data_IF_653448609698
#
_entry.id   IF_653448609698
#
_cell.length_a   1.000
_cell.length_b   1.000
_cell.length_c   1.000
_cell.angle_alpha   90.00
_cell.angle_beta   90.00
_cell.angle_gamma   90.00
#
_symmetry.space_group_name_H-M   'P 1'
#
loop_
_entity.id
_entity.type
_entity.pdbx_description
1 polymer ?
#
# COMPACT_ATOMS: atom_id res chain seq x y z
N UNK A 1 5.57 15.36 -3.77
CA UNK A 1 5.58 14.36 -2.17
C UNK A 1 7.24 13.80 -3.29
N UNK A 2 7.70 13.71 -1.95
CA UNK A 2 9.07 12.32 -3.02
C UNK A 2 9.15 11.20 -1.93
N UNK A 3 8.84 9.98 -2.61
CA UNK A 3 9.44 8.71 -2.14
C UNK A 3 10.62 8.33 -2.37
N UNK A 4 11.43 7.32 -1.27
CA UNK A 4 9.99 6.81 -0.35
C UNK A 4 9.99 7.80 0.87
N UNK A 5 8.84 7.65 1.55
CA UNK A 5 8.59 8.29 3.11
C UNK A 5 8.99 7.39 4.15
N UNK A 6 9.79 8.62 4.70
CA UNK A 6 10.33 8.11 6.49
C UNK A 6 9.40 7.89 6.75
N UNK A 7 9.00 6.53 7.63
CA UNK A 7 7.78 5.78 8.38
C UNK A 7 8.51 7.06 10.05
N UNK A 8 6.96 6.92 10.37
CA UNK A 8 6.77 7.46 12.19
C UNK A 8 7.52 6.77 13.17
N UNK A 9 7.19 5.28 12.83
CA UNK A 9 7.68 4.14 13.77
C UNK A 9 8.29 3.10 12.88
N UNK A 10 9.19 2.55 13.36
CA UNK A 10 9.91 1.23 12.48
C UNK A 10 9.25 0.47 11.54
N UNK A 11 8.32 -0.13 12.35
CA UNK A 11 7.24 -0.91 11.48
C UNK A 11 5.95 -1.35 11.81
N UNK A 12 5.53 0.33 11.73
CA UNK A 12 4.23 1.34 12.34
C UNK A 12 3.43 2.65 12.35
N UNK A 13 3.81 2.39 10.94
CA UNK A 13 3.30 4.14 10.75
C UNK A 13 1.88 3.87 10.90
N UNK A 14 1.05 5.07 11.96
CA UNK A 14 -0.24 5.20 12.32
C UNK A 14 -0.79 5.59 10.99
N UNK A 15 0.07 6.45 9.74
CA UNK A 15 -1.00 6.49 8.70
C UNK A 15 -1.08 5.22 7.85
N UNK A 16 -0.13 4.62 7.79
CA UNK A 16 -0.49 2.92 7.30
C UNK A 16 -1.93 2.67 7.69
N UNK A 17 -3.22 3.05 7.18
CA UNK A 17 -4.53 2.70 8.07
C UNK A 17 -4.72 1.04 6.89
N UNK A 18 -5.87 0.54 7.17
CA UNK A 18 -6.41 -0.19 6.73
C UNK A 18 -7.63 0.42 5.68
N UNK A 19 -8.19 2.03 5.91
CA UNK A 19 -9.07 2.38 5.38
C UNK A 19 -8.00 2.57 4.06
N UNK A 20 -6.81 3.13 4.14
CA UNK A 20 -5.85 3.49 3.34
C UNK A 20 -5.71 2.82 2.04
N UNK A 21 -5.38 1.45 2.78
CA UNK A 21 -5.59 -0.13 1.50
C UNK A 21 -6.57 -0.07 0.71
N UNK A 22 -8.28 0.08 1.49
CA UNK A 22 -9.32 0.25 0.40
C UNK A 22 -9.12 1.04 -0.49
N UNK A 23 -9.06 2.42 -0.12
CA UNK A 23 -9.37 3.41 -0.77
C UNK A 23 -7.89 3.27 -2.62
N UNK A 24 -6.87 2.85 -1.87
CA UNK A 24 -6.00 2.70 -3.26
C UNK A 24 -6.69 1.25 -3.76
N UNK A 25 -7.18 0.24 -3.27
CA UNK A 25 -7.66 -0.91 -3.75
C UNK A 25 -8.58 -0.45 -5.41
N UNK A 26 -9.65 0.64 -4.18
CA UNK A 26 -10.49 1.42 -4.66
C UNK A 26 -10.23 2.11 -6.68
N UNK A 27 -9.37 2.83 -5.81
CA UNK A 27 -8.56 3.67 -7.52
C UNK A 27 -7.96 2.61 -8.14
N UNK A 28 -7.32 1.66 -7.50
CA UNK A 28 -6.68 0.61 -8.59
C UNK A 28 -7.21 0.16 -9.72
N UNK A 29 -8.78 -0.73 -8.85
CA UNK A 29 -9.57 -0.90 -9.66
C UNK A 29 -10.01 0.07 -10.88
N UNK A 30 -10.67 1.35 -10.88
CA UNK A 30 -10.89 2.54 -11.27
C UNK A 30 -10.16 2.56 -12.69
N UNK A 31 -8.90 2.44 -12.11
CA UNK A 31 -7.72 2.01 -13.55
C UNK A 31 -7.76 1.15 -13.91
N UNK A 32 -8.58 0.00 -13.92
CA UNK A 32 -8.70 -1.29 -14.56
C UNK A 32 -8.41 -2.26 -14.22
N UNK A 33 -7.47 -1.99 -12.74
CA UNK A 33 -6.68 -3.27 -12.30
C UNK A 33 -7.68 -4.63 -11.70
N UNK A 34 -7.62 -5.79 -11.25
CA UNK A 34 -8.19 -6.49 -10.64
C UNK A 34 -8.94 -6.27 -9.68
N UNK A 35 -10.36 -6.11 -9.46
CA UNK A 35 -10.44 -6.38 -7.97
C UNK A 35 -9.99 -7.22 -7.20
N UNK A 36 -9.81 -6.50 -5.71
CA UNK A 36 -9.58 -7.48 -4.35
C UNK A 36 -10.42 -8.87 -4.25
N UNK A 37 -10.57 -10.08 -4.14
CA UNK A 37 -11.36 -10.86 -4.58
C UNK A 37 -10.97 -11.70 -2.89
N UNK A 38 -10.12 -11.82 -2.25
CA UNK A 38 -9.49 -12.53 -1.45
C UNK A 38 -8.61 -11.75 -0.37
N UNK A 39 -8.64 -12.26 1.17
CA UNK A 39 -7.68 -11.67 2.00
C UNK A 39 -6.34 -12.19 1.10
N UNK A 40 -5.59 -13.00 0.47
CA UNK A 40 -4.24 -12.91 -0.41
C UNK A 40 -4.20 -11.83 -0.78
N UNK A 41 -5.26 -11.31 -1.98
CA UNK A 41 -4.76 -10.03 -2.92
C UNK A 41 -4.81 -9.24 -1.95
N UNK A 42 -5.34 -8.92 -0.45
CA UNK A 42 -5.47 -7.81 -0.12
C UNK A 42 -3.94 -7.80 1.24
N UNK A 43 -3.85 -9.02 1.72
CA UNK A 43 -2.14 -8.69 1.93
C UNK A 43 -1.23 -8.39 0.75
N UNK A 44 -1.34 -9.00 -0.07
CA UNK A 44 -0.73 -8.29 -1.49
C UNK A 44 -0.22 -7.18 -1.94
N UNK A 45 -1.29 -6.29 -2.11
CA UNK A 45 -1.41 -5.14 -2.00
C UNK A 45 -0.84 -4.38 -0.72
N UNK A 46 -1.01 -4.83 0.29
CA UNK A 46 -0.53 -4.05 1.73
C UNK A 46 0.77 -4.37 1.37
N UNK A 47 1.04 -5.60 1.51
CA UNK A 47 3.13 -5.35 1.00
C UNK A 47 3.18 -4.68 -0.70
N UNK A 48 3.02 -4.59 -1.01
CA UNK A 48 3.23 -4.17 -2.54
C UNK A 48 3.48 -2.32 -2.11
N UNK A 49 1.92 -1.58 -1.35
CA UNK A 49 1.84 -0.39 -0.80
C UNK A 49 2.69 0.15 -0.24
N UNK A 50 3.13 -0.86 1.30
CA UNK A 50 3.96 -0.87 2.14
C UNK A 50 5.75 -0.35 1.76
N UNK A 51 6.01 -1.09 0.52
CA UNK A 51 7.19 -1.02 -0.24
C UNK A 51 7.97 0.34 -1.15
N UNK A 52 6.60 0.40 -1.84
CA UNK A 52 6.26 1.55 -2.26
C UNK A 52 6.91 3.03 -1.79
N UNK A 53 5.93 3.00 -0.64
CA UNK A 53 6.05 3.71 0.59
C UNK A 53 7.00 4.08 1.20
N UNK A 54 7.74 3.11 1.87
CA UNK A 54 8.48 3.10 2.59
C UNK A 54 9.79 2.53 2.17
N UNK A 55 10.01 1.93 1.73
CA UNK A 55 11.64 1.23 0.77
C UNK A 55 12.46 2.26 -0.36
N UNK A 56 13.36 2.18 0.27
CA UNK A 56 14.65 2.81 -0.61
C UNK A 56 14.85 1.77 -1.77
N UNK A 57 14.87 0.71 -1.47
CA UNK A 57 15.46 -0.72 -2.28
C UNK A 57 14.26 -0.78 -3.35
N UNK A 58 15.25 -0.45 -4.66
CA UNK A 58 14.74 -0.08 -5.88
C UNK A 58 14.93 -1.52 -6.50
N UNK A 59 14.27 -2.35 -7.14
CA UNK A 59 14.44 -3.47 -7.35
C UNK A 59 14.86 -2.99 -8.93
#
# INVERSE_FOLDING_TARGET
>A
MQYPVKPLEENNDPRFTFGLLLDVAAVLQEQGYPRIRTGADLIRLRQALWSFLYSTNSV
#
